data_IF_200092060030
#
_entry.id   IF_200092060030
#
_cell.length_a   1.000
_cell.length_b   1.000
_cell.length_c   1.000
_cell.angle_alpha   90.00
_cell.angle_beta   90.00
_cell.angle_gamma   90.00
#
_symmetry.space_group_name_H-M   'P 1'
#
loop_
_entity.id
_entity.type
_entity.pdbx_description
1 polymer ?
#
# COMPACT_ATOMS: atom_id res chain seq x y z
N UNK A 1 6.81 73.44 1.65
CA UNK A 1 6.79 71.66 1.20
C UNK A 1 6.86 70.20 1.67
N UNK A 2 6.26 69.56 0.43
CA UNK A 2 5.75 68.69 0.49
C UNK A 2 6.46 67.34 0.62
N UNK A 3 6.46 66.51 1.79
CA UNK A 3 6.52 64.80 1.97
C UNK A 3 6.01 64.15 1.05
N UNK A 4 7.10 63.70 -0.21
CA UNK A 4 6.52 62.16 -0.58
C UNK A 4 6.36 61.31 0.29
N UNK A 5 5.57 60.69 0.50
CA UNK A 5 5.56 58.91 1.06
C UNK A 5 5.82 58.22 0.15
N UNK A 6 6.85 57.28 0.34
CA UNK A 6 7.17 56.17 -0.97
C UNK A 6 6.65 54.73 0.43
N UNK A 7 5.46 54.38 -0.04
CA UNK A 7 4.78 53.17 0.52
C UNK A 7 5.72 51.97 -0.73
N UNK A 8 6.34 51.45 -0.28
CA UNK A 8 7.36 51.30 -0.43
C UNK A 8 6.11 49.19 -0.17
N UNK A 9 5.96 49.20 -1.87
CA UNK A 9 4.54 47.82 -1.88
C UNK A 9 5.91 45.99 -1.53
N UNK A 10 5.81 45.91 -0.74
CA UNK A 10 6.42 44.27 -0.40
C UNK A 10 5.62 43.33 -0.93
N UNK A 11 6.06 43.11 -2.39
CA UNK A 11 5.35 42.17 -3.23
C UNK A 11 5.56 41.37 -2.52
N UNK A 12 5.06 40.57 -1.68
CA UNK A 12 4.98 38.84 -0.77
C UNK A 12 5.18 38.09 -2.07
N UNK A 13 6.26 38.00 -2.26
CA UNK A 13 6.92 36.40 -3.33
C UNK A 13 6.43 35.62 -2.14
N UNK A 14 4.98 34.93 -2.84
CA UNK A 14 4.30 33.51 -2.62
C UNK A 14 5.89 32.70 -2.90
N UNK A 15 5.95 32.24 -1.66
CA UNK A 15 7.45 30.84 -1.73
C UNK A 15 5.97 29.78 -2.14
N UNK A 16 6.83 29.06 -3.64
CA UNK A 16 5.84 28.08 -3.67
C UNK A 16 5.82 27.24 -2.89
N UNK A 17 4.61 26.99 -2.41
CA UNK A 17 4.29 25.56 -1.43
C UNK A 17 5.26 24.41 -1.64
N UNK A 18 6.97 24.33 -0.97
CA UNK A 18 7.30 23.02 -1.00
C UNK A 18 6.19 22.03 -0.54
N UNK A 19 5.60 21.53 -1.55
CA UNK A 19 5.64 20.09 -1.26
C UNK A 19 6.16 19.44 -0.55
N UNK A 20 5.51 18.88 0.60
CA UNK A 20 6.33 17.94 1.81
C UNK A 20 6.15 16.35 1.24
N UNK A 21 6.95 15.83 0.91
CA UNK A 21 7.06 14.89 0.67
C UNK A 21 6.24 13.60 1.85
N UNK A 22 5.59 13.31 1.48
CA UNK A 22 4.17 12.55 2.50
C UNK A 22 4.38 10.89 2.33
N UNK A 23 4.60 10.78 3.90
CA UNK A 23 4.58 8.78 3.71
C UNK A 23 3.17 8.08 3.48
N UNK A 24 3.31 7.69 2.25
CA UNK A 24 2.04 7.27 2.00
C UNK A 24 1.47 6.43 2.59
N UNK A 25 0.13 6.20 2.94
CA UNK A 25 -0.59 5.71 4.03
C UNK A 25 -1.98 5.18 3.51
N UNK A 26 -2.29 3.88 3.76
CA UNK A 26 -3.28 3.21 3.94
C UNK A 26 -4.26 4.09 4.71
N UNK A 27 -5.77 4.10 4.11
CA UNK A 27 -7.21 5.32 4.55
C UNK A 27 -7.49 4.44 6.04
N UNK A 28 -8.18 5.02 6.80
CA UNK A 28 -8.62 4.84 8.54
C UNK A 28 -9.47 3.56 8.05
N UNK A 29 -10.53 4.22 6.75
CA UNK A 29 -11.66 2.66 5.91
C UNK A 29 -11.17 1.68 5.96
N UNK A 30 -10.11 1.73 5.19
CA UNK A 30 -9.17 0.45 4.79
C UNK A 30 -8.55 -0.32 6.39
N UNK A 31 -7.91 0.02 6.89
CA UNK A 31 -7.72 -0.45 7.92
C UNK A 31 -8.89 -1.03 9.27
N UNK A 32 -9.72 -0.09 9.14
CA UNK A 32 -11.09 -0.89 10.01
C UNK A 32 -11.54 -1.59 9.60
N UNK A 33 -11.78 -2.07 8.38
CA UNK A 33 -12.05 -3.09 7.46
C UNK A 33 -11.51 -4.17 7.61
N UNK A 34 -10.23 -4.12 7.52
CA UNK A 34 -9.33 -5.36 7.67
C UNK A 34 -9.41 -5.67 8.94
N UNK A 35 -9.17 -4.78 10.23
CA UNK A 35 -9.95 -5.21 11.54
C UNK A 35 -11.00 -5.92 11.91
N UNK A 36 -11.60 -5.86 11.24
CA UNK A 36 -13.35 -6.58 11.19
C UNK A 36 -12.88 -7.94 10.68
N UNK A 37 -12.78 -7.99 9.03
CA UNK A 37 -12.30 -9.28 8.65
C UNK A 37 -11.35 -9.96 9.31
N UNK A 38 -10.49 -9.63 10.02
CA UNK A 38 -9.54 -10.33 10.94
C UNK A 38 -10.02 -10.67 12.87
N UNK A 39 -10.90 -9.60 13.32
CA UNK A 39 -11.69 -10.27 13.97
C UNK A 39 -12.89 -11.19 14.44
N UNK A 40 -13.78 -11.23 13.00
CA UNK A 40 -14.89 -11.76 12.63
C UNK A 40 -14.67 -13.72 12.39
N UNK A 41 -13.04 -13.89 12.35
CA UNK A 41 -12.64 -15.29 11.93
C UNK A 41 -12.34 -15.40 10.41
N UNK A 42 -12.47 -14.90 9.64
CA UNK A 42 -12.73 -15.18 8.10
C UNK A 42 -11.27 -15.30 7.28
N UNK A 43 -10.17 -14.83 8.64
CA UNK A 43 -8.88 -15.12 8.02
C UNK A 43 -8.31 -16.13 8.71
N UNK A 44 -7.81 -17.29 8.16
CA UNK A 44 -7.01 -18.31 8.81
C UNK A 44 -6.04 -18.41 8.50
N UNK A 45 -4.99 -18.80 9.73
CA UNK A 45 -3.68 -18.95 9.18
C UNK A 45 -3.69 -20.27 8.57
N UNK A 46 -3.17 -20.86 7.34
CA UNK A 46 -2.71 -21.79 6.75
C UNK A 46 -1.12 -21.54 6.66
N UNK A 47 -0.67 -22.94 7.09
CA UNK A 47 0.94 -22.71 6.56
C UNK A 47 0.97 -23.64 4.79
N UNK A 48 2.05 -22.42 4.50
CA UNK A 48 1.61 -23.10 3.04
C UNK A 48 3.03 -22.99 2.51
N UNK A 49 3.38 -23.59 1.24
CA UNK A 49 4.95 -23.44 0.69
C UNK A 49 4.55 -22.23 -0.57
N UNK A 50 4.61 -21.27 -0.60
CA UNK A 50 4.89 -19.93 -1.68
C UNK A 50 6.54 -19.75 -1.96
N UNK A 51 6.71 -20.33 -3.59
CA UNK A 51 8.21 -20.22 -4.15
C UNK A 51 9.12 -20.83 -3.30
N UNK A 52 8.84 -22.10 -2.71
CA UNK A 52 9.34 -22.83 -2.18
C UNK A 52 10.11 -22.66 -0.61
N UNK A 53 9.34 -21.64 -0.13
CA UNK A 53 9.50 -21.37 0.85
C UNK A 53 8.39 -21.57 2.16
N UNK A 54 8.74 -22.09 3.36
CA UNK A 54 7.81 -22.03 4.72
C UNK A 54 6.97 -20.69 4.57
N UNK A 55 5.60 -20.59 4.70
CA UNK A 55 5.21 -19.28 4.70
C UNK A 55 3.95 -19.79 5.74
N UNK A 56 2.93 -18.24 6.48
CA UNK A 56 1.86 -18.80 6.74
C UNK A 56 1.40 -17.89 5.98
N UNK A 57 0.53 -18.49 5.37
CA UNK A 57 -0.23 -17.42 4.19
C UNK A 57 -1.89 -17.75 5.35
N UNK A 58 -2.64 -16.47 4.93
CA UNK A 58 -3.93 -16.25 5.46
C UNK A 58 -4.77 -17.11 3.86
N UNK A 59 -5.76 -18.00 4.66
CA UNK A 59 -6.44 -18.63 3.67
C UNK A 59 -7.97 -17.84 4.16
N UNK A 60 -8.69 -17.47 3.19
CA UNK A 60 -9.87 -16.81 3.69
C UNK A 60 -10.78 -17.92 4.14
N UNK A 61 -11.75 -17.87 5.11
CA UNK A 61 -13.23 -18.52 5.32
C UNK A 61 -13.65 -17.42 5.61
N UNK A 62 -14.77 -17.39 4.26
CA UNK A 62 -16.08 -16.67 4.00
C UNK A 62 -15.78 -15.35 4.32
N UNK A 63 -16.06 -14.27 3.47
CA UNK A 63 -16.52 -13.03 3.68
C UNK A 63 -17.68 -12.63 3.01
N UNK A 64 -18.57 -12.31 3.63
CA UNK A 64 -19.71 -11.79 3.41
C UNK A 64 -19.78 -10.06 2.84
N UNK A 65 -20.21 -10.15 1.50
CA UNK A 65 -19.81 -8.95 0.64
C UNK A 65 -20.78 -7.80 1.37
N UNK A 66 -21.49 -7.93 2.35
CA UNK A 66 -22.25 -6.50 3.17
C UNK A 66 -21.12 -6.18 4.27
N UNK A 67 -19.90 -6.97 4.85
CA UNK A 67 -18.71 -6.40 5.65
C UNK A 67 -18.02 -5.87 4.93
N UNK A 68 -17.63 -5.82 3.38
CA UNK A 68 -17.14 -5.28 2.43
C UNK A 68 -17.88 -4.13 1.81
N UNK A 69 -19.21 -3.63 2.53
CA UNK A 69 -20.23 -2.59 2.05
C UNK A 69 -19.13 -1.29 2.11
N UNK A 70 -17.73 -0.47 3.05
CA UNK A 70 -17.72 0.38 2.77
C UNK A 70 -16.22 0.74 1.22
N UNK A 71 -15.80 -0.80 0.59
CA UNK A 71 -15.37 -1.18 -0.10
C UNK A 71 -16.16 -1.07 -1.68
N UNK A 72 -17.68 -1.07 -1.35
CA UNK A 72 -18.55 -0.37 -2.65
C UNK A 72 -18.71 1.23 -2.78
N UNK A 73 -18.19 2.03 -2.18
CA UNK A 73 -17.81 3.60 -2.76
C UNK A 73 -16.40 3.26 -3.74
N UNK A 74 -17.30 2.98 -4.89
CA UNK A 74 -16.14 3.56 -5.93
C UNK A 74 -16.32 5.13 -5.96
N UNK A 75 -15.56 5.95 -6.00
CA UNK A 75 -14.50 7.14 -6.45
C UNK A 75 -15.99 7.17 -7.77
N UNK A 76 -16.56 8.50 -7.78
CA UNK A 76 -17.68 9.04 -9.04
C UNK A 76 -17.15 8.54 -10.81
N UNK A 77 -16.05 7.83 -10.76
CA UNK A 77 -15.52 7.35 -11.56
C UNK A 77 -14.97 5.86 -11.82
N UNK A 78 -15.71 5.21 -10.73
CA UNK A 78 -15.17 3.68 -11.05
C UNK A 78 -14.07 3.03 -11.08
N UNK A 79 -12.93 3.40 -10.77
CA UNK A 79 -11.73 2.98 -10.87
C UNK A 79 -11.16 1.66 -10.51
N UNK A 80 -11.57 1.21 -9.05
CA UNK A 80 -11.29 -0.02 -8.50
C UNK A 80 -13.12 -1.09 -8.24
N UNK A 81 -12.67 -2.40 -8.53
CA UNK A 81 -13.79 -3.01 -8.41
C UNK A 81 -13.39 -3.75 -7.31
N UNK A 82 -14.38 -4.66 -6.45
CA UNK A 82 -13.58 -5.35 -5.39
C UNK A 82 -14.68 -6.80 -6.06
N UNK A 83 -14.47 -7.87 -6.49
CA UNK A 83 -14.62 -9.31 -6.72
C UNK A 83 -14.79 -10.29 -5.84
N UNK A 84 -15.51 -11.27 -5.44
CA UNK A 84 -15.68 -12.48 -4.73
C UNK A 84 -15.55 -13.10 -5.48
N UNK A 85 -14.61 -14.36 -5.45
CA UNK A 85 -14.31 -15.71 -6.54
C UNK A 85 -14.91 -17.04 -5.51
N UNK A 86 -16.38 -17.49 -5.92
CA UNK A 86 -16.99 -17.80 -5.14
C UNK A 86 -16.03 -19.54 -5.38
N UNK A 87 -15.41 -19.40 -6.50
CA UNK A 87 -14.49 -20.89 -6.90
C UNK A 87 -13.29 -21.32 -5.69
N UNK A 88 -13.10 -20.16 -5.12
CA UNK A 88 -11.83 -20.59 -4.22
C UNK A 88 -12.40 -19.62 -2.63
N UNK A 89 -13.31 -19.14 -2.97
CA UNK A 89 -13.51 -18.45 -1.70
C UNK A 89 -12.83 -16.91 -1.49
N UNK A 90 -12.28 -16.33 -2.31
CA UNK A 90 -10.92 -15.54 -2.61
C UNK A 90 -11.36 -13.87 -3.15
N UNK A 91 -10.91 -12.82 -2.72
CA UNK A 91 -10.75 -11.40 -2.84
C UNK A 91 -9.84 -11.26 -3.76
N UNK A 92 -10.44 -10.39 -4.69
CA UNK A 92 -9.97 -9.50 -5.89
C UNK A 92 -10.28 -7.88 -5.89
N UNK A 93 -9.09 -6.84 -6.29
CA UNK A 93 -9.22 -5.98 -6.34
C UNK A 93 -8.70 -5.64 -7.54
N UNK A 94 -9.56 -5.49 -8.67
CA UNK A 94 -9.12 -4.90 -9.88
C UNK A 94 -9.17 -3.06 -10.23
N UNK A 95 -7.86 -2.79 -10.40
CA UNK A 95 -8.04 -1.64 -10.98
C UNK A 95 -8.63 -0.87 -12.73
N UNK A 96 -9.67 -0.21 -12.70
CA UNK A 96 -9.32 -0.19 -14.46
C UNK A 96 -9.05 1.50 -14.27
N UNK A 97 -8.02 1.46 -15.54
CA UNK A 97 -8.19 2.51 -16.22
C UNK A 97 -8.44 2.45 -18.04
N UNK A 98 -9.21 3.40 -18.20
CA UNK A 98 -9.97 3.29 -19.44
C UNK A 98 -10.28 1.75 -20.03
N UNK A 99 -9.51 1.47 -20.40
CA UNK A 99 -9.84 -0.03 -21.13
C UNK A 99 -9.07 -1.11 -20.82
N UNK A 100 -8.12 -0.66 -19.66
CA UNK A 100 -7.00 -2.03 -18.94
C UNK A 100 -7.53 -2.24 -17.91
N UNK A 101 -7.26 -3.39 -17.07
CA UNK A 101 -8.26 -3.67 -15.76
C UNK A 101 -6.69 -4.36 -15.52
N UNK A 102 -6.36 -4.03 -14.38
CA UNK A 102 -5.39 -4.70 -12.97
C UNK A 102 -5.56 -5.21 -11.96
N UNK A 103 -5.16 -6.00 -11.86
CA UNK A 103 -5.14 -6.77 -10.35
C UNK A 103 -3.76 -7.02 -9.82
N UNK A 104 -2.39 -5.87 -9.92
CA UNK A 104 -1.55 -6.09 -9.61
C UNK A 104 -1.34 -5.40 -7.92
N UNK A 105 0.14 -5.66 -7.49
CA UNK A 105 0.09 -5.19 -6.20
C UNK A 105 0.08 -3.64 -6.44
N UNK A 106 0.72 -2.78 -6.78
CA UNK A 106 0.32 -1.46 -7.25
C UNK A 106 -0.99 -0.75 -7.08
N UNK A 107 -1.83 -1.37 -7.74
CA UNK A 107 -3.18 -1.01 -7.52
C UNK A 107 -3.68 -1.21 -6.49
N UNK A 108 -3.20 -2.61 -6.10
CA UNK A 108 -3.86 -2.40 -4.60
C UNK A 108 -3.37 -1.42 -3.15
N UNK A 109 -2.53 -1.27 -3.38
CA UNK A 109 -1.65 -0.38 -2.55
C UNK A 109 -2.21 0.98 -2.94
N UNK A 110 -2.31 1.35 -4.35
CA UNK A 110 -3.42 2.92 -4.39
C UNK A 110 -4.74 2.96 -4.07
N UNK A 111 -5.36 1.69 -4.24
CA UNK A 111 -6.36 1.41 -3.63
C UNK A 111 -6.52 1.77 -1.97
N UNK A 112 -5.76 1.13 -1.36
CA UNK A 112 -5.82 0.95 0.15
C UNK A 112 -5.65 2.46 0.82
N UNK A 113 -4.79 3.76 -0.23
CA UNK A 113 -3.72 4.46 0.45
C UNK A 113 -4.28 5.65 -0.15
N UNK A 114 -3.64 6.48 0.08
CA UNK A 114 -3.59 8.48 -0.05
C UNK A 114 -2.53 8.48 -1.73
N UNK A 115 -2.17 7.25 -2.06
CA UNK A 115 -1.93 7.03 -3.62
C UNK A 115 -2.61 7.17 -4.79
N UNK A 116 -3.78 7.15 -4.34
CA UNK A 116 -5.03 7.08 -5.26
C UNK A 116 -4.70 7.96 -6.35
N UNK A 117 -4.52 7.92 -7.87
CA UNK A 117 -4.12 8.17 -8.97
C UNK A 117 -2.54 8.78 -9.34
N UNK A 118 -1.70 8.32 -8.10
CA UNK A 118 -0.53 8.65 -8.48
C UNK A 118 0.48 7.72 -8.90
N UNK A 119 0.93 7.72 -10.12
CA UNK A 119 1.92 7.36 -11.12
C UNK A 119 3.20 6.69 -10.02
N UNK A 120 3.31 5.30 -10.03
CA UNK A 120 4.86 5.03 -9.89
C UNK A 120 5.76 5.47 -9.97
N UNK A 121 6.12 6.53 -11.25
CA UNK A 121 7.27 7.12 -11.49
C UNK A 121 7.40 8.45 -10.75
N UNK A 122 6.40 8.72 -9.70
CA UNK A 122 6.34 10.25 -8.83
C UNK A 122 6.70 9.08 -7.38
N UNK A 123 6.75 7.95 -6.79
CA UNK A 123 7.32 7.64 -5.77
C UNK A 123 8.51 8.11 -5.15
N UNK A 124 8.60 8.71 -4.47
CA UNK A 124 9.65 8.39 -3.50
C UNK A 124 10.05 7.24 -2.78
N UNK A 125 11.63 6.85 -2.55
CA UNK A 125 12.13 6.08 -1.69
C UNK A 125 12.20 6.68 -0.15
N UNK A 126 11.92 6.23 0.75
CA UNK A 126 11.48 6.77 1.94
C UNK A 126 12.61 5.68 2.62
N UNK A 127 12.79 5.73 4.02
CA UNK A 127 13.81 4.99 5.19
C UNK A 127 13.41 3.38 4.53
N UNK A 128 14.80 3.02 4.80
CA UNK A 128 14.59 1.42 4.50
C UNK A 128 14.00 0.53 5.88
N UNK A 129 13.05 -0.60 5.43
CA UNK A 129 12.84 -1.16 6.88
C UNK A 129 13.84 -2.19 7.64
N UNK A 130 13.93 -2.15 8.48
CA UNK A 130 15.22 -2.72 9.40
C UNK A 130 14.48 -3.17 10.54
N UNK A 131 15.59 -4.07 11.07
CA UNK A 131 14.74 -4.67 12.82
C UNK A 131 14.84 -3.45 13.69
N UNK A 132 15.53 -2.42 13.64
CA UNK A 132 15.71 -0.89 13.96
C UNK A 132 14.90 0.19 13.45
N UNK A 133 14.47 -0.34 12.62
CA UNK A 133 13.25 0.91 12.00
C UNK A 133 12.44 0.46 11.12
N UNK A 134 11.53 -0.19 12.23
CA UNK A 134 10.30 -1.41 12.26
C UNK A 134 9.26 -0.01 11.75
N UNK A 135 8.13 -0.37 10.52
CA UNK A 135 7.55 0.39 9.44
C UNK A 135 5.88 0.48 10.84
N UNK A 136 5.08 1.41 10.89
CA UNK A 136 4.23 1.72 11.53
C UNK A 136 3.45 0.94 10.48
N UNK A 137 1.84 0.20 11.24
CA UNK A 137 0.60 -0.06 10.93
C UNK A 137 -0.13 1.22 9.54
N UNK A 138 -0.60 0.94 9.02
CA UNK A 138 -0.66 1.40 7.21
C UNK A 138 0.16 1.89 6.66
N UNK A 139 1.27 1.61 6.70
CA UNK A 139 2.28 2.23 5.97
C UNK A 139 2.64 1.02 4.51
N UNK A 140 2.51 1.73 3.24
CA UNK A 140 2.88 1.36 2.00
C UNK A 140 4.27 1.22 2.41
N UNK A 141 4.48 0.23 1.45
CA UNK A 141 5.99 -0.19 1.32
C UNK A 141 6.44 -0.98 0.17
N UNK A 142 7.06 -0.36 -0.57
CA UNK A 142 7.80 -0.92 -1.99
C UNK A 142 9.21 -0.92 -2.65
N UNK A 143 9.58 -2.35 -3.32
CA UNK A 143 10.91 -2.54 -3.56
C UNK A 143 11.53 -1.53 -4.91
N UNK A 144 12.49 -0.76 -4.25
CA UNK A 144 13.14 0.25 -4.97
C UNK A 144 14.40 -0.73 -5.74
N UNK A 145 14.58 0.06 -7.09
CA UNK A 145 16.11 -0.31 -7.72
C UNK A 145 17.50 0.84 -6.86
N UNK A 146 18.71 0.70 -7.47
CA UNK A 146 19.37 1.33 -6.89
C UNK A 146 19.47 2.70 -7.65
N UNK A 147 19.06 2.75 -8.05
CA UNK A 147 18.46 4.19 -8.86
C UNK A 147 17.74 5.29 -8.13
N UNK A 148 17.31 4.56 -6.63
CA UNK A 148 16.09 4.70 -5.93
C UNK A 148 14.45 4.83 -6.75
N UNK A 149 14.33 4.38 -8.40
CA UNK A 149 13.39 4.32 -8.85
C UNK A 149 12.22 3.24 -8.07
N UNK A 150 10.88 2.98 -8.74
CA UNK A 150 9.75 1.99 -8.55
C UNK A 150 9.73 1.31 -9.86
N UNK A 151 10.52 0.47 -10.23
CA UNK A 151 11.03 -0.35 -11.35
C UNK A 151 10.14 -1.49 -11.83
N UNK A 152 8.79 -2.08 -11.16
CA UNK A 152 7.90 -2.86 -11.40
C UNK A 152 8.45 -3.74 -10.42
N UNK A 153 8.72 -3.58 -9.01
CA UNK A 153 8.95 -4.78 -7.73
C UNK A 153 7.32 -4.80 -7.02
N UNK A 154 7.58 -5.00 -5.83
CA UNK A 154 6.53 -5.35 -5.18
C UNK A 154 5.73 -4.34 -4.12
N UNK A 155 4.49 -3.75 -4.01
CA UNK A 155 4.82 -3.22 -2.96
C UNK A 155 3.27 -3.98 -2.33
N UNK A 156 3.51 -3.18 -0.68
CA UNK A 156 2.31 -4.00 0.23
C UNK A 156 2.03 -2.80 1.53
N UNK A 157 0.90 -3.60 2.00
CA UNK A 157 0.29 -2.66 3.29
C UNK A 157 0.95 -3.05 4.41
N UNK A 158 1.62 -2.13 5.53
CA UNK A 158 1.76 -2.83 6.84
C UNK A 158 0.51 -2.83 7.61
N UNK A 159 0.49 -3.89 8.56
CA UNK A 159 -0.46 -4.31 9.31
C UNK A 159 0.05 -4.69 11.05
N UNK A 160 1.15 -5.08 10.75
CA UNK A 160 1.75 -4.86 12.10
C UNK A 160 3.09 -5.28 12.24
N UNK A 161 4.49 -5.19 12.83
CA UNK A 161 5.59 -5.18 12.55
C UNK A 161 6.17 -5.29 14.15
N UNK A 162 7.12 -6.56 14.58
CA UNK A 162 8.02 -7.13 15.33
C UNK A 162 9.33 -7.23 14.78
N UNK A 163 10.26 -7.56 16.09
CA UNK A 163 11.42 -7.52 15.75
C UNK A 163 11.93 -9.15 14.90
N UNK A 164 10.72 -9.81 14.74
CA UNK A 164 10.98 -11.10 13.87
C UNK A 164 10.35 -10.77 12.36
N UNK A 165 10.07 -9.37 11.94
CA UNK A 165 9.13 -9.28 10.90
C UNK A 165 7.80 -8.83 10.70
N UNK A 166 7.23 -7.99 9.70
CA UNK A 166 6.61 -7.58 9.25
C UNK A 166 5.32 -8.18 8.28
N UNK A 167 3.99 -8.02 9.35
CA UNK A 167 2.83 -8.75 8.66
C UNK A 167 2.27 -7.25 7.62
N UNK A 168 1.96 -7.93 6.43
CA UNK A 168 0.98 -7.36 5.50
C UNK A 168 0.22 -7.71 5.04
N UNK A 169 -0.53 -7.16 3.79
CA UNK A 169 -1.40 -7.41 2.99
C UNK A 169 -0.79 -6.84 2.03
N UNK A 170 -1.07 -7.73 0.73
CA UNK A 170 -0.98 -7.01 -0.64
C UNK A 170 -2.02 -7.96 -1.64
N UNK A 171 -2.19 -7.87 -2.34
CA UNK A 171 -2.56 -8.35 -4.01
C UNK A 171 -1.39 -8.84 -4.36
N UNK A 172 -1.67 -10.33 -5.31
CA UNK A 172 -0.56 -10.71 -6.60
C UNK A 172 0.62 -11.08 -6.25
N UNK A 173 1.30 -11.38 -4.70
CA UNK A 173 2.05 -12.07 -4.04
C UNK A 173 1.98 -13.58 -4.19
N UNK A 174 2.86 -14.12 -5.01
CA UNK A 174 2.64 -16.04 -5.58
C UNK A 174 1.10 -16.20 -5.98
N UNK A 175 0.37 -15.40 -5.95
CA UNK A 175 -1.03 -15.94 -6.83
C UNK A 175 -1.90 -14.83 -7.74
N UNK A 176 -2.27 -14.66 -9.19
CA UNK A 176 -2.48 -13.70 -9.55
C UNK A 176 -3.90 -13.02 -9.22
N UNK A 177 -4.31 -11.74 -9.14
CA UNK A 177 -5.23 -11.20 -8.61
C UNK A 177 -5.58 -11.41 -7.18
N UNK A 178 -4.80 -12.06 -6.49
CA UNK A 178 -5.39 -12.50 -5.06
C UNK A 178 -5.17 -11.66 -3.52
N UNK A 179 -6.08 -11.13 -3.42
CA UNK A 179 -5.23 -10.26 -1.83
C UNK A 179 -4.95 -11.39 -0.83
N UNK A 180 -4.37 -10.82 0.10
CA UNK A 180 -3.68 -12.14 1.25
C UNK A 180 -2.91 -10.85 2.21
N UNK A 181 -2.91 -11.55 3.14
CA UNK A 181 -2.35 -11.45 4.17
C UNK A 181 -1.18 -12.90 4.89
N UNK A 182 0.13 -12.11 5.11
CA UNK A 182 1.13 -12.45 5.07
C UNK A 182 2.94 -12.19 5.89
N UNK A 183 3.57 -12.77 6.10
CA UNK A 183 4.54 -12.21 7.59
C UNK A 183 5.72 -12.41 6.84
N UNK A 184 6.22 -11.01 6.49
CA UNK A 184 7.71 -11.12 6.04
C UNK A 184 8.54 -11.79 6.99
N UNK A 185 9.52 -11.47 6.58
CA UNK A 185 10.56 -12.33 7.71
C UNK A 185 11.46 -11.98 7.89
N UNK A 186 12.62 -10.98 8.64
CA UNK A 186 13.70 -10.80 8.36
C UNK A 186 15.24 -11.71 8.02
N UNK A 187 15.02 -13.40 8.53
CA UNK A 187 15.68 -14.00 8.40
C UNK A 187 15.29 -15.12 7.20
N UNK A 188 14.49 -14.39 5.92
CA UNK A 188 14.23 -14.70 4.59
C UNK A 188 15.56 -14.52 4.01
N UNK A 189 16.09 -15.62 2.76
CA UNK A 189 16.70 -15.15 1.88
C UNK A 189 16.03 -14.55 0.37
N UNK A 190 14.47 -14.87 0.59
CA UNK A 190 13.81 -14.27 -0.86
C UNK A 190 13.74 -13.13 -0.51
N UNK A 191 14.31 -11.88 -1.18
CA UNK A 191 14.15 -10.49 -1.69
C UNK A 191 12.90 -10.07 -1.80
N UNK A 192 11.72 -10.67 -2.02
CA UNK A 192 10.47 -10.36 -1.81
C UNK A 192 9.75 -10.71 -0.20
N UNK A 193 10.27 -11.06 0.62
CA UNK A 193 10.06 -11.93 1.84
C UNK A 193 10.78 -11.60 2.86
N UNK A 194 11.90 -10.58 2.50
CA UNK A 194 12.41 -10.06 3.39
C UNK A 194 12.44 -8.98 3.37
N UNK A 195 11.31 -7.75 4.91
CA UNK A 195 11.29 -6.74 5.24
C UNK A 195 12.20 -5.45 4.30
N UNK A 196 13.75 -6.53 4.87
CA UNK A 196 14.68 -5.37 4.28
C UNK A 196 15.33 -5.01 2.92
N UNK A 197 14.45 -6.24 2.00
CA UNK A 197 14.33 -5.32 0.74
C UNK A 197 13.32 -3.90 0.19
N UNK A 198 12.85 -3.99 1.14
CA UNK A 198 11.47 -2.78 1.21
C UNK A 198 11.98 -1.12 2.00
N UNK A 199 11.08 -0.30 1.17
CA UNK A 199 11.09 1.03 1.63
C UNK A 199 9.83 1.40 2.21
N UNK A 200 9.80 2.47 2.66
CA UNK A 200 8.90 3.31 3.11
C UNK A 200 8.57 4.27 1.66
N UNK A 201 7.32 4.13 1.19
CA UNK A 201 6.98 5.03 0.02
C UNK A 201 6.58 6.45 0.32
N UNK A 202 7.22 7.40 -0.21
CA UNK A 202 7.00 8.70 -0.48
C UNK A 202 5.98 9.06 -1.39
N UNK A 203 5.14 10.03 -1.49
CA UNK A 203 4.34 10.57 -2.09
C UNK A 203 4.73 11.57 -3.78
N UNK A 204 6.01 11.61 -3.23
CA UNK A 204 6.82 12.22 -4.09
C UNK A 204 8.01 11.88 -3.99
N UNK A 205 8.88 12.18 -4.90
CA UNK A 205 10.54 12.04 -5.13
C UNK A 205 11.23 13.19 -4.24
N UNK A 206 12.43 12.84 -3.57
CA UNK A 206 13.28 13.61 -3.15
C UNK A 206 14.16 14.32 -3.87
#
# INVERSE_FOLDING_TARGET
>A
MKKYVYIALLMIAGFPNLAKSEIARATPEFLNAIDNLMAYGDIVLRDVTVNHAPARRVQYHRISTDELGFLRDSTAEKRYYISYNSGDDSLSVTQKWYNNESTQCVAFSQFASNLNWLQTTYWGKGASVSRTNLPQRGVVLATFNDTDDYDGGHTVVVLSSDESGVTVIDQNYGQAGKVHIWKMKFSSSKRLSNPSSYNVVLTEKL
#
